data_IF_805591496379
#
_entry.id   IF_805591496379
#
_cell.length_a   1.000
_cell.length_b   1.000
_cell.length_c   1.000
_cell.angle_alpha   90.00
_cell.angle_beta   90.00
_cell.angle_gamma   90.00
#
_symmetry.space_group_name_H-M   'P 1'
#
loop_
_entity.id
_entity.type
_entity.pdbx_description
1 polymer ?
#
# COMPACT_ATOMS: atom_id res chain seq x y z
N UNK A 1 10.14 -15.88 -14.63
CA UNK A 1 8.89 -15.47 -13.45
C UNK A 1 9.65 -15.08 -12.33
N UNK A 2 9.43 -13.60 -12.04
CA UNK A 2 10.22 -12.58 -10.95
C UNK A 2 9.34 -12.83 -9.99
N UNK A 3 10.11 -12.70 -8.85
CA UNK A 3 10.05 -12.66 -7.18
C UNK A 3 10.39 -11.02 -6.82
N UNK A 4 9.08 -10.74 -6.16
CA UNK A 4 9.18 -9.05 -5.56
C UNK A 4 8.62 -9.65 -3.85
N UNK A 5 9.17 -8.78 -3.06
CA UNK A 5 8.78 -8.76 -1.82
C UNK A 5 8.67 -7.24 -1.57
N UNK A 6 6.85 -6.44 -1.40
CA UNK A 6 6.96 -5.13 -1.21
C UNK A 6 6.67 -5.16 0.09
N UNK A 7 7.50 -3.86 0.93
CA UNK A 7 7.31 -3.91 2.42
C UNK A 7 5.77 -3.12 2.84
N UNK A 8 5.61 -3.57 4.29
CA UNK A 8 4.55 -2.69 4.94
C UNK A 8 4.78 -1.19 4.26
N UNK A 9 3.82 0.20 4.61
CA UNK A 9 4.13 1.27 4.45
C UNK A 9 4.44 2.05 3.52
N UNK A 10 4.61 1.03 1.84
CA UNK A 10 4.75 1.78 0.59
C UNK A 10 3.23 2.18 0.01
N UNK A 11 3.20 3.80 -0.35
CA UNK A 11 2.36 4.04 -0.94
C UNK A 11 2.15 3.90 -2.45
N UNK A 12 3.33 4.06 -2.83
CA UNK A 12 3.58 3.53 -4.56
C UNK A 12 4.59 2.63 -4.49
N UNK A 13 4.72 1.56 -5.65
CA UNK A 13 5.50 0.91 -6.06
C UNK A 13 5.62 0.96 -7.67
N UNK A 14 6.71 0.99 -8.42
CA UNK A 14 6.91 0.76 -9.46
C UNK A 14 7.72 -0.28 -10.22
N UNK A 15 7.55 -0.63 -11.09
CA UNK A 15 7.67 -2.09 -11.96
C UNK A 15 8.35 -1.11 -13.18
N UNK A 16 9.68 -1.94 -13.76
CA UNK A 16 9.89 -1.50 -14.74
C UNK A 16 10.50 -3.14 -15.59
N UNK A 17 10.39 -2.81 -16.96
CA UNK A 17 10.33 -4.16 -17.78
C UNK A 17 11.11 -3.59 -18.51
N UNK A 18 12.01 -4.83 -19.20
CA UNK A 18 12.88 -4.51 -20.13
C UNK A 18 13.20 -5.54 -21.09
N UNK A 19 13.05 -6.03 -22.18
CA UNK A 19 13.23 -7.09 -22.86
C UNK A 19 14.05 -7.09 -24.39
N UNK A 20 15.27 -7.40 -24.13
CA UNK A 20 16.74 -7.27 -25.17
C UNK A 20 16.48 -8.73 -25.58
N UNK A 21 17.67 -7.82 -26.92
CA UNK A 21 17.74 -9.24 -27.89
C UNK A 21 19.52 -9.05 -27.78
N UNK A 22 20.50 -10.26 -28.14
CA UNK A 22 21.74 -9.72 -27.92
C UNK A 22 22.19 -9.12 -29.29
N UNK A 23 21.66 -9.31 -30.83
CA UNK A 23 21.97 -8.67 -32.14
C UNK A 23 20.64 -7.76 -32.27
N UNK A 24 21.28 -6.75 -33.06
CA UNK A 24 20.22 -6.25 -33.70
C UNK A 24 19.26 -6.70 -35.11
N UNK A 25 20.06 -7.70 -35.62
CA UNK A 25 19.44 -7.99 -36.92
C UNK A 25 18.65 -9.14 -35.93
N UNK A 26 18.01 -9.20 -34.69
CA UNK A 26 17.26 -10.47 -34.04
C UNK A 26 15.74 -9.78 -34.92
N UNK A 27 15.04 -10.33 -34.76
CA UNK A 27 13.30 -10.39 -35.05
C UNK A 27 12.80 -9.74 -34.09
N UNK A 28 12.60 -8.50 -33.77
CA UNK A 28 11.30 -8.35 -32.88
C UNK A 28 10.54 -9.08 -32.30
N UNK A 29 10.41 -9.80 -30.92
CA UNK A 29 9.59 -10.53 -30.44
C UNK A 29 8.72 -9.35 -29.54
N UNK A 30 7.21 -10.37 -29.63
CA UNK A 30 6.61 -9.47 -28.07
C UNK A 30 6.29 -10.28 -26.51
N UNK A 31 6.48 -9.08 -25.71
CA UNK A 31 6.57 -9.69 -24.67
C UNK A 31 5.34 -9.63 -23.50
N UNK A 32 4.89 -10.40 -22.90
CA UNK A 32 3.79 -10.16 -22.20
C UNK A 32 4.02 -10.54 -20.80
N UNK A 33 3.52 -9.48 -19.45
CA UNK A 33 4.26 -9.52 -18.13
C UNK A 33 2.13 -9.52 -17.70
N UNK A 34 2.65 -10.54 -16.75
CA UNK A 34 1.06 -10.16 -16.28
C UNK A 34 1.63 -10.66 -14.72
N UNK A 35 1.09 -10.00 -14.07
CA UNK A 35 1.36 -9.94 -12.59
C UNK A 35 -0.16 -10.15 -12.09
N UNK A 36 -0.72 -10.94 -10.57
CA UNK A 36 -2.03 -11.38 -10.68
C UNK A 36 -2.07 -10.95 -8.68
N UNK A 37 -2.81 -9.68 -8.60
CA UNK A 37 -3.40 -9.28 -7.36
C UNK A 37 -4.35 -8.16 -7.33
N UNK A 38 -5.38 -8.46 -6.95
CA UNK A 38 -6.47 -7.96 -7.09
C UNK A 38 -7.03 -7.62 -8.29
N UNK A 39 -6.49 -7.59 -9.48
CA UNK A 39 -6.64 -6.90 -10.78
C UNK A 39 -5.61 -7.61 -11.36
N UNK A 40 -5.95 -8.34 -12.68
CA UNK A 40 -4.99 -8.52 -13.55
C UNK A 40 -4.08 -7.60 -14.26
N UNK A 41 -2.89 -7.23 -14.20
CA UNK A 41 -2.29 -6.36 -14.78
C UNK A 41 -1.06 -6.57 -16.05
N UNK A 42 -1.71 -6.64 -17.18
CA UNK A 42 -1.15 -6.87 -18.41
C UNK A 42 -0.42 -5.89 -19.18
N UNK A 43 0.97 -6.56 -19.33
CA UNK A 43 1.88 -5.23 -19.75
C UNK A 43 2.32 -5.66 -21.18
N UNK A 44 2.35 -4.88 -22.06
CA UNK A 44 2.96 -5.79 -23.40
C UNK A 44 4.02 -5.12 -23.85
N UNK A 45 5.29 -5.21 -23.95
CA UNK A 45 6.85 -4.58 -24.42
C UNK A 45 7.13 -5.52 -25.78
N UNK A 46 8.36 -5.06 -26.29
CA UNK A 46 9.17 -6.15 -27.19
C UNK A 46 10.57 -5.75 -26.99
N UNK A 47 10.86 -7.25 -27.41
CA UNK A 47 12.92 -7.28 -27.52
C UNK A 47 13.15 -6.07 -28.59
N UNK A 48 14.24 -5.41 -27.88
CA UNK A 48 14.85 -4.36 -28.52
C UNK A 48 16.59 -4.61 -28.14
N UNK A 49 17.29 -4.14 -28.89
CA UNK A 49 19.00 -4.57 -29.09
C UNK A 49 19.82 -2.99 -28.23
N UNK A 50 19.71 -3.10 -27.24
CA UNK A 50 20.31 -2.59 -26.15
C UNK A 50 19.25 -1.34 -25.78
N UNK A 51 18.54 -2.05 -24.91
CA UNK A 51 17.33 -1.02 -25.00
C UNK A 51 17.52 0.50 -24.27
N UNK A 52 17.03 1.24 -24.82
CA UNK A 52 17.20 2.89 -24.13
C UNK A 52 16.06 3.26 -22.84
N UNK A 53 14.97 2.20 -23.20
CA UNK A 53 13.79 2.68 -22.78
C UNK A 53 13.28 1.42 -22.02
N UNK A 54 12.30 1.59 -20.76
CA UNK A 54 11.91 0.79 -19.86
C UNK A 54 10.13 1.03 -19.79
N UNK A 55 9.48 -0.31 -19.74
CA UNK A 55 7.91 -0.29 -19.82
C UNK A 55 8.19 0.13 -17.91
N UNK A 56 7.47 1.15 -17.68
CA UNK A 56 7.06 1.58 -16.44
C UNK A 56 5.72 1.07 -16.01
N UNK A 57 5.54 0.61 -14.92
CA UNK A 57 4.31 -0.06 -14.40
C UNK A 57 4.04 0.62 -12.70
N UNK A 58 3.59 1.88 -12.72
CA UNK A 58 3.13 2.59 -11.27
C UNK A 58 1.98 1.60 -10.79
N UNK A 59 2.09 0.61 -9.72
CA UNK A 59 0.91 0.34 -8.81
C UNK A 59 1.10 1.19 -7.24
N UNK A 60 -0.30 1.95 -7.49
CA UNK A 60 -0.51 2.66 -5.92
C UNK A 60 -1.36 1.83 -4.65
N UNK A 61 -1.03 2.11 -3.91
CA UNK A 61 -1.48 1.80 -2.42
C UNK A 61 -0.97 -0.05 -2.39
N UNK A 62 0.08 -0.63 -3.13
CA UNK A 62 0.43 -1.76 -3.29
C UNK A 62 0.52 -2.61 -1.91
N UNK A 63 -0.69 -4.09 -1.94
CA UNK A 63 -0.59 -4.57 -0.83
C UNK A 63 0.64 -5.06 -0.18
N UNK A 64 1.30 -4.95 0.99
CA UNK A 64 2.34 -5.59 1.18
C UNK A 64 2.78 -7.42 1.36
N UNK A 65 3.74 -7.65 1.28
CA UNK A 65 3.95 -9.22 0.68
C UNK A 65 4.59 -9.86 -0.17
N UNK A 66 4.34 -10.91 -0.83
CA UNK A 66 4.88 -11.50 -1.89
C UNK A 66 4.03 -11.37 -3.27
N UNK A 67 4.78 -10.55 -4.38
CA UNK A 67 4.48 -10.43 -6.05
C UNK A 67 5.13 -11.09 -6.69
N UNK A 68 4.22 -11.50 -7.63
CA UNK A 68 4.94 -12.50 -8.59
C UNK A 68 4.32 -12.12 -9.99
N UNK A 69 5.44 -12.01 -10.96
CA UNK A 69 5.46 -11.86 -12.37
C UNK A 69 5.78 -12.52 -13.22
N UNK A 70 4.60 -13.44 -14.02
CA UNK A 70 4.85 -14.18 -14.97
C UNK A 70 5.55 -13.23 -16.21
N UNK A 71 5.99 -13.98 -17.01
CA UNK A 71 6.77 -13.24 -18.09
C UNK A 71 7.22 -14.08 -19.30
N UNK A 72 6.14 -13.79 -20.41
CA UNK A 72 6.45 -14.86 -21.81
C UNK A 72 6.48 -14.01 -23.13
N UNK A 73 7.37 -14.49 -24.04
CA UNK A 73 7.43 -13.98 -25.43
C UNK A 73 6.25 -14.71 -25.89
N UNK A 74 5.89 -14.21 -27.12
CA UNK A 74 4.99 -14.73 -28.14
C UNK A 74 5.85 -15.63 -29.03
N UNK A 75 5.29 -17.02 -29.51
CA UNK A 75 5.41 -18.18 -30.00
C UNK A 75 6.09 -17.61 -31.07
N UNK A 76 7.38 -18.01 -31.61
CA UNK A 76 8.09 -18.11 -32.50
C UNK A 76 8.64 -19.25 -33.37
N UNK A 77 7.92 -19.67 -34.69
CA UNK A 77 8.38 -20.76 -35.22
C UNK A 77 9.90 -20.86 -35.58
N UNK A 78 10.95 -21.11 -35.13
CA UNK A 78 11.90 -21.74 -35.10
C UNK A 78 12.64 -22.32 -36.43
N UNK A 79 10.92 -22.66 -37.62
CA UNK A 79 11.65 -23.37 -38.90
C UNK A 79 12.26 -22.47 -40.12
N UNK A 80 13.63 -22.71 -40.32
CA UNK A 80 14.00 -21.99 -41.19
C UNK A 80 15.18 -21.50 -40.37
N UNK A 81 15.93 -22.15 -39.69
CA UNK A 81 17.56 -21.47 -39.86
C UNK A 81 17.87 -23.02 -40.19
N UNK A 82 19.66 -23.23 -41.09
CA UNK A 82 20.45 -24.43 -41.20
C UNK A 82 21.08 -24.07 -40.19
N UNK A 83 21.10 -25.11 -39.03
CA UNK A 83 22.38 -25.50 -38.01
C UNK A 83 23.26 -25.09 -38.81
N UNK A 84 24.57 -24.20 -38.40
CA UNK A 84 25.55 -23.91 -38.56
C UNK A 84 25.95 -22.45 -39.86
N UNK A 85 25.12 -21.91 -40.22
CA UNK A 85 25.17 -20.38 -41.36
C UNK A 85 24.51 -19.48 -40.45
N UNK A 86 24.53 -19.00 -39.89
CA UNK A 86 23.57 -18.20 -39.05
C UNK A 86 24.08 -17.75 -37.43
N UNK A 87 23.67 -16.41 -36.91
CA UNK A 87 23.86 -16.14 -35.28
C UNK A 87 22.74 -16.41 -34.82
N UNK A 88 22.46 -16.95 -34.01
CA UNK A 88 21.14 -17.86 -32.54
C UNK A 88 20.79 -16.74 -31.91
N UNK A 89 20.37 -15.66 -32.31
CA UNK A 89 19.43 -14.80 -31.61
C UNK A 89 19.26 -15.20 -30.04
N UNK A 90 19.71 -14.37 -29.13
CA UNK A 90 19.49 -14.51 -27.53
C UNK A 90 18.68 -13.37 -26.79
N UNK A 91 17.50 -13.75 -26.67
CA UNK A 91 16.66 -12.90 -25.80
C UNK A 91 16.58 -13.40 -24.52
N UNK A 92 16.25 -11.84 -23.73
CA UNK A 92 16.22 -11.91 -22.26
C UNK A 92 15.19 -10.75 -21.56
N UNK A 93 14.86 -11.56 -20.73
CA UNK A 93 13.46 -10.19 -20.16
C UNK A 93 13.84 -9.89 -18.47
N UNK A 94 14.05 -8.84 -18.53
CA UNK A 94 15.14 -8.04 -17.18
C UNK A 94 12.99 -7.78 -16.49
N UNK A 95 13.57 -7.91 -15.37
CA UNK A 95 12.37 -6.68 -13.92
C UNK A 95 12.96 -6.47 -13.01
N UNK A 96 12.81 -5.23 -12.53
CA UNK A 96 13.03 -4.58 -11.51
C UNK A 96 12.02 -4.05 -11.16
N UNK A 97 11.61 -3.69 -9.63
CA UNK A 97 10.90 -2.95 -9.17
C UNK A 97 11.23 -1.86 -7.88
N UNK A 98 11.13 -1.02 -7.82
CA UNK A 98 11.10 -0.01 -6.66
C UNK A 98 9.74 1.03 -6.26
N UNK A 99 9.96 1.30 -5.17
CA UNK A 99 9.40 1.58 -3.70
C UNK A 99 10.16 2.05 -2.96
N UNK A 100 9.22 3.02 -2.28
CA UNK A 100 9.64 4.34 -1.04
C UNK A 100 8.88 3.98 -0.01
N UNK A 101 9.53 3.57 0.90
CA UNK A 101 8.57 3.00 2.75
C UNK A 101 8.66 4.54 3.23
N UNK A 102 7.38 5.09 4.08
CA UNK A 102 7.12 5.63 5.17
C UNK A 102 7.50 4.83 6.14
N UNK A 103 8.63 5.78 6.43
CA UNK A 103 9.32 5.55 8.19
C UNK A 103 8.52 6.53 9.40
N UNK A 104 8.30 5.67 10.43
CA UNK A 104 7.81 6.68 11.35
C UNK A 104 7.17 6.81 11.82
N UNK A 105 5.28 6.31 10.92
CA UNK A 105 4.21 6.68 11.05
C UNK A 105 3.67 6.12 12.48
N UNK A 106 2.92 7.75 13.03
CA UNK A 106 2.81 7.60 14.35
C UNK A 106 1.23 6.57 14.54
N UNK A 107 1.24 5.65 15.56
CA UNK A 107 0.38 4.96 16.17
C UNK A 107 -1.11 5.46 16.84
N UNK A 108 -2.23 5.11 16.82
CA UNK A 108 -3.22 6.07 17.00
C UNK A 108 -3.90 4.80 18.31
N UNK A 109 -3.84 5.29 19.77
CA UNK A 109 -4.41 4.42 20.78
C UNK A 109 -5.80 4.10 20.67
N UNK A 110 -6.33 2.86 20.44
CA UNK A 110 -7.42 2.55 20.57
C UNK A 110 -8.32 2.42 21.75
N UNK A 111 -9.89 3.08 21.46
CA UNK A 111 -10.25 3.71 23.14
C UNK A 111 -9.71 4.38 23.89
N UNK A 112 -8.86 5.50 23.46
CA UNK A 112 -8.42 6.46 24.08
C UNK A 112 -8.60 7.58 23.21
N UNK A 113 -8.91 8.87 23.62
CA UNK A 113 -8.97 10.15 22.95
C UNK A 113 -6.67 10.36 22.45
N UNK A 114 -6.85 11.15 21.62
CA UNK A 114 -5.30 11.82 21.13
C UNK A 114 -5.46 12.72 20.61
N UNK A 115 -4.62 14.11 20.88
CA UNK A 115 -4.36 14.89 20.14
C UNK A 115 -3.38 15.14 19.32
N UNK A 116 -3.49 14.89 17.79
CA UNK A 116 -2.34 15.11 16.72
C UNK A 116 -2.38 16.39 16.58
N UNK A 117 -0.86 15.97 15.68
CA UNK A 117 -0.02 16.62 15.13
C UNK A 117 -0.19 16.46 13.19
N UNK A 118 0.11 17.35 11.85
CA UNK A 118 0.37 16.59 10.90
C UNK A 118 1.84 17.05 10.77
N UNK A 119 2.47 16.44 10.13
CA UNK A 119 4.70 17.08 9.61
C UNK A 119 4.42 17.62 8.73
N UNK A 120 3.53 17.33 7.61
CA UNK A 120 3.42 17.59 6.00
C UNK A 120 2.18 17.80 5.48
N UNK A 121 1.78 18.38 4.38
CA UNK A 121 0.74 18.66 3.66
C UNK A 121 0.01 17.09 3.27
N UNK A 122 0.86 16.13 3.61
CA UNK A 122 0.33 14.72 3.53
C UNK A 122 0.99 13.64 4.72
N UNK A 123 0.06 13.67 6.13
CA UNK A 123 0.43 13.16 6.97
C UNK A 123 -0.05 11.35 7.24
N UNK A 124 0.57 10.35 7.59
CA UNK A 124 0.06 9.30 7.79
C UNK A 124 -0.27 8.73 9.30
N UNK A 125 -1.14 7.84 9.49
CA UNK A 125 -1.59 7.48 10.66
C UNK A 125 -1.41 5.77 10.96
N UNK A 126 -1.44 5.18 11.76
CA UNK A 126 -1.79 3.69 12.10
C UNK A 126 -2.58 3.26 12.96
N UNK A 127 -3.47 2.92 12.93
CA UNK A 127 -4.29 2.00 13.89
C UNK A 127 -4.35 0.69 13.81
N UNK A 128 -3.49 -0.53 14.90
CA UNK A 128 -3.83 -1.72 15.00
C UNK A 128 -5.03 -2.24 15.80
N UNK A 129 -5.05 -2.98 14.63
CA UNK A 129 -6.88 -4.01 15.15
C UNK A 129 -6.47 -4.58 15.22
N UNK A 130 -7.18 -5.35 16.54
CA UNK A 130 -7.37 -6.87 17.14
C UNK A 130 -7.73 -8.02 16.45
N UNK A 131 -7.82 -8.88 16.46
CA UNK A 131 -8.99 -9.91 16.02
C UNK A 131 -10.33 -10.21 17.23
N UNK A 132 -11.64 -10.10 16.63
CA UNK A 132 -12.70 -10.34 17.56
C UNK A 132 -13.59 -9.20 17.49
N UNK A 133 -12.99 -8.18 16.38
CA UNK A 133 -13.97 -6.97 16.77
C UNK A 133 -14.52 -7.31 15.72
N UNK A 134 -16.36 -6.55 16.14
CA UNK A 134 -17.44 -6.82 15.11
C UNK A 134 -17.41 -5.69 13.75
N UNK A 135 -17.28 -4.45 14.31
CA UNK A 135 -16.46 -2.51 13.85
C UNK A 135 -15.74 -1.94 14.91
N UNK A 136 -15.28 -0.91 14.05
CA UNK A 136 -14.44 0.17 14.68
C UNK A 136 -15.03 1.71 14.06
N UNK A 137 -15.20 2.42 14.86
CA UNK A 137 -15.62 3.94 14.47
C UNK A 137 -14.44 4.61 14.85
N UNK A 138 -13.91 5.43 13.88
CA UNK A 138 -12.65 6.51 13.96
C UNK A 138 -13.30 7.65 13.97
N UNK A 139 -13.60 8.66 14.63
CA UNK A 139 -13.46 10.27 14.84
C UNK A 139 -13.07 10.84 15.13
N UNK A 140 -12.82 12.33 13.94
CA UNK A 140 -11.90 13.06 13.51
C UNK A 140 -12.49 14.63 13.92
N UNK A 141 -12.61 15.11 15.27
CA UNK A 141 -12.93 16.60 14.98
C UNK A 141 -11.79 17.50 16.27
N UNK A 142 -12.21 19.29 16.21
CA UNK A 142 -11.30 19.83 16.50
C UNK A 142 -10.15 20.41 15.83
N UNK A 143 -10.81 20.34 14.49
CA UNK A 143 -9.31 20.83 13.89
C UNK A 143 -8.94 21.88 13.90
N UNK A 144 -7.78 22.29 13.98
CA UNK A 144 -7.17 24.01 14.48
C UNK A 144 -5.58 23.98 13.21
N UNK A 145 -5.60 25.32 12.46
CA UNK A 145 -4.31 25.41 11.90
C UNK A 145 -3.49 26.18 12.83
N UNK A 146 -2.29 25.50 13.23
CA UNK A 146 -1.34 26.21 14.00
C UNK A 146 -0.78 27.52 13.48
N UNK A 147 -0.75 27.96 11.98
CA UNK A 147 0.01 29.10 12.07
C UNK A 147 -1.47 30.31 12.04
N UNK A 148 -1.52 31.00 12.47
CA UNK A 148 -2.89 32.33 12.29
C UNK A 148 -2.96 32.71 10.71
N UNK A 149 -2.37 32.74 10.48
CA UNK A 149 -2.47 33.49 8.52
C UNK A 149 -3.32 32.22 7.72
N UNK A 150 -3.85 31.29 8.69
CA UNK A 150 -4.68 30.13 7.55
C UNK A 150 -6.07 30.17 8.03
N UNK A 151 -6.18 31.39 9.01
CA UNK A 151 -7.69 31.33 9.59
C UNK A 151 -8.48 31.74 8.90
N UNK A 152 -9.02 31.60 7.42
CA UNK A 152 -9.87 31.53 7.09
C UNK A 152 -11.09 30.05 6.92
N UNK A 153 -12.45 30.90 8.00
CA UNK A 153 -13.19 29.68 8.10
C UNK A 153 -13.50 29.28 7.46
N UNK A 154 -13.23 29.65 6.32
CA UNK A 154 -14.22 29.07 4.94
C UNK A 154 -13.45 27.90 3.96
N UNK A 155 -12.49 28.17 4.43
CA UNK A 155 -11.74 26.92 4.08
C UNK A 155 -11.60 25.44 5.07
N UNK A 156 -11.60 24.44 4.68
CA UNK A 156 -11.39 23.30 5.00
C UNK A 156 -9.86 23.19 6.16
N UNK A 157 -10.50 22.63 6.92
CA UNK A 157 -8.90 22.43 7.92
C UNK A 157 -8.40 21.23 7.72
N UNK A 158 -8.79 19.96 6.92
CA UNK A 158 -8.64 18.87 6.19
C UNK A 158 -9.83 19.21 4.83
N UNK A 159 -8.10 19.08 4.01
CA UNK A 159 -8.49 19.00 2.75
C UNK A 159 -9.18 17.61 2.12
N UNK A 160 -8.66 16.45 2.72
CA UNK A 160 -9.10 15.08 2.62
C UNK A 160 -8.53 14.46 3.45
N UNK A 161 -9.38 13.02 3.96
CA UNK A 161 -9.08 12.11 4.80
C UNK A 161 -9.76 11.16 3.88
N UNK A 162 -8.75 10.08 4.26
CA UNK A 162 -8.87 8.55 3.70
C UNK A 162 -8.79 7.47 5.00
N UNK A 163 -9.36 6.27 4.96
CA UNK A 163 -9.06 5.02 5.86
C UNK A 163 -9.01 3.83 4.90
N UNK A 164 -7.81 3.13 5.14
CA UNK A 164 -8.07 2.13 4.34
C UNK A 164 -7.32 0.99 5.33
N UNK A 165 -7.79 -0.37 5.28
CA UNK A 165 -6.84 -0.99 6.15
C UNK A 165 -5.98 -1.99 4.90
N UNK A 166 -5.04 -2.26 5.65
CA UNK A 166 -3.95 -3.20 5.55
C UNK A 166 -3.20 -2.48 4.29
N UNK A 167 -3.26 -1.22 2.95
CA UNK A 167 -1.82 -0.66 2.70
C UNK A 167 -2.72 0.82 3.27
N UNK A 168 -1.31 1.30 2.55
CA UNK A 168 -1.35 3.08 2.50
C UNK A 168 -2.46 3.81 1.99
N UNK A 169 -2.90 4.60 2.16
CA UNK A 169 -3.98 5.30 0.97
C UNK A 169 -3.63 6.55 0.34
N UNK A 170 -4.22 6.65 -0.84
CA UNK A 170 -3.07 7.79 -1.44
C UNK A 170 -4.38 8.42 -2.27
N UNK A 171 -4.38 9.81 -2.78
CA UNK A 171 -5.22 10.66 -3.24
C UNK A 171 -5.40 10.31 -5.27
N UNK A 172 -4.71 8.89 -5.28
CA UNK A 172 -4.74 8.82 -6.86
C UNK A 172 -5.72 8.73 -7.31
N UNK A 173 -6.03 9.72 -8.71
CA UNK A 173 -7.32 9.46 -9.52
C UNK A 173 -7.91 8.28 -9.66
N UNK A 174 -6.87 7.28 -9.41
CA UNK A 174 -7.39 5.78 -10.33
C UNK A 174 -8.34 4.99 -8.98
N UNK A 175 -8.10 5.67 -8.36
CA UNK A 175 -9.06 4.16 -6.99
C UNK A 175 -9.50 5.42 -6.50
N UNK A 176 -11.09 5.44 -6.69
CA UNK A 176 -12.21 6.22 -5.93
C UNK A 176 -12.60 6.54 -4.64
N UNK A 177 -11.44 6.10 -4.07
CA UNK A 177 -11.96 5.92 -2.46
C UNK A 177 -12.00 7.74 -2.15
N UNK A 178 -13.44 7.51 -1.60
CA UNK A 178 -14.52 9.11 -1.69
C UNK A 178 -13.48 9.86 -0.67
N UNK A 179 -12.74 10.72 -0.65
CA UNK A 179 -12.37 12.14 0.31
C UNK A 179 -13.49 12.22 0.92
N UNK A 180 -13.00 12.32 2.40
CA UNK A 180 -13.75 13.66 3.04
C UNK A 180 -12.96 14.66 3.79
N UNK A 181 -13.63 15.66 3.26
CA UNK A 181 -13.55 17.25 4.01
C UNK A 181 -13.43 17.43 5.48
N UNK A 182 -12.60 18.23 5.79
CA UNK A 182 -13.25 18.40 7.29
C UNK A 182 -13.21 19.98 7.54
N UNK A 183 -13.91 20.70 8.42
CA UNK A 183 -13.88 22.37 8.55
C UNK A 183 -13.50 22.56 9.80
N UNK A 184 -12.82 23.38 9.90
CA UNK A 184 -12.56 23.45 11.81
C UNK A 184 -13.47 23.40 12.72
N UNK A 185 -14.94 23.20 12.78
CA UNK A 185 -16.06 23.42 13.77
C UNK A 185 -16.90 22.10 13.62
N UNK A 186 -16.49 21.21 12.44
CA UNK A 186 -16.80 20.24 12.21
C UNK A 186 -16.23 18.68 13.13
N UNK A 187 -17.04 17.71 12.75
CA UNK A 187 -16.25 16.21 12.94
C UNK A 187 -16.63 15.32 12.07
N UNK A 188 -16.03 14.44 11.81
CA UNK A 188 -16.41 13.55 11.24
C UNK A 188 -15.81 12.12 11.52
N UNK A 189 -16.77 10.77 11.25
CA UNK A 189 -16.32 9.49 11.92
C UNK A 189 -16.54 8.76 10.50
N UNK A 190 -15.41 7.61 10.55
CA UNK A 190 -15.57 6.77 9.71
C UNK A 190 -16.01 5.21 10.50
N UNK A 191 -17.11 4.56 9.98
CA UNK A 191 -17.48 3.72 10.22
C UNK A 191 -16.98 1.83 9.71
N UNK A 192 -16.20 1.27 10.45
CA UNK A 192 -15.42 -0.22 9.36
C UNK A 192 -16.39 -1.12 10.10
N UNK A 193 -17.43 -1.76 9.05
CA UNK A 193 -18.09 -2.77 9.59
C UNK A 193 -17.08 -3.41 9.23
N UNK A 194 -17.27 -5.44 9.81
CA UNK A 194 -15.65 -6.42 9.46
C UNK A 194 -14.71 -6.22 9.28
N UNK A 195 -14.00 -5.25 10.49
CA UNK A 195 -12.87 -5.00 9.39
C UNK A 195 -11.69 -6.08 9.78
N UNK A 196 -10.64 -5.95 8.85
CA UNK A 196 -9.11 -6.89 9.20
C UNK A 196 -9.07 -7.21 10.29
N UNK A 197 -8.80 -8.76 10.84
CA UNK A 197 -8.46 -9.19 11.77
C UNK A 197 -6.80 -8.91 12.11
N UNK A 198 -5.99 -8.78 12.77
CA UNK A 198 -5.20 -8.15 13.19
C UNK A 198 -3.84 -7.90 12.30
N UNK A 199 -4.32 -7.01 11.77
CA UNK A 199 -4.16 -5.99 10.74
C UNK A 199 -4.40 -4.30 10.98
N UNK A 200 -3.27 -3.88 10.02
CA UNK A 200 -3.23 -2.08 10.56
C UNK A 200 -4.16 -1.80 9.39
N UNK A 201 -4.87 -0.69 10.13
CA UNK A 201 -5.50 0.40 9.47
C UNK A 201 -4.51 1.64 9.29
N UNK A 202 -4.87 2.48 7.96
CA UNK A 202 -4.01 3.25 7.53
C UNK A 202 -5.12 4.77 7.49
N UNK A 203 -4.60 5.82 8.26
CA UNK A 203 -5.38 7.17 7.97
C UNK A 203 -4.61 8.01 7.23
N UNK A 204 -4.95 8.31 6.28
CA UNK A 204 -4.25 9.78 5.81
C UNK A 204 -5.15 10.98 5.59
N UNK A 205 -4.23 12.16 6.25
CA UNK A 205 -4.74 13.26 6.52
C UNK A 205 -4.44 14.22 5.24
N UNK A 206 -4.78 14.73 4.82
CA UNK A 206 -4.06 15.87 3.43
C UNK A 206 -4.38 17.61 4.14
N UNK A 207 -3.83 18.11 3.74
CA UNK A 207 -4.36 19.80 4.69
C UNK A 207 -2.82 20.56 3.88
N UNK A 208 -3.59 21.75 3.81
CA UNK A 208 -2.91 22.98 2.89
C UNK A 208 -1.21 23.54 3.96
N UNK A 209 -1.36 22.97 4.78
CA UNK A 209 -0.59 23.63 6.26
C UNK A 209 -0.57 22.17 7.36
N UNK A 210 -0.03 22.84 8.40
CA UNK A 210 0.42 21.94 9.36
C UNK A 210 -1.07 22.29 10.21
N UNK A 211 -1.57 21.14 11.16
CA UNK A 211 -2.98 21.21 11.52
C UNK A 211 -2.81 20.36 12.74
N UNK A 212 -3.63 20.81 13.50
CA UNK A 212 -3.92 20.27 15.09
C UNK A 212 -5.57 19.53 15.27
N UNK A 213 -5.63 18.27 15.61
CA UNK A 213 -6.61 17.60 15.52
C UNK A 213 -6.96 16.48 16.51
N UNK A 214 -7.85 16.71 16.69
CA UNK A 214 -8.55 15.46 17.94
C UNK A 214 -9.09 14.53 17.31
N UNK A 215 -8.51 12.84 18.10
CA UNK A 215 -9.07 11.74 16.93
C UNK A 215 -9.21 10.60 18.44
N UNK A 216 -10.38 9.89 18.08
CA UNK A 216 -10.50 8.69 18.77
C UNK A 216 -10.95 7.50 17.70
N UNK A 217 -10.95 6.05 18.49
CA UNK A 217 -11.04 4.87 17.94
C UNK A 217 -11.82 3.97 18.63
N UNK A 218 -13.36 4.03 18.50
CA UNK A 218 -14.12 3.36 19.48
C UNK A 218 -14.46 2.21 18.75
N UNK A 219 -14.18 0.96 19.52
CA UNK A 219 -14.17 -0.71 19.19
C UNK A 219 -15.55 -1.01 19.53
N UNK A 220 -16.48 -2.10 18.85
CA UNK A 220 -16.98 -2.60 18.89
C UNK A 220 -17.11 -4.28 19.14
N UNK A 221 -17.39 -5.01 19.75
CA UNK A 221 -16.55 -6.25 19.62
C UNK A 221 -15.89 -7.14 21.47
N UNK A 222 -16.27 -8.30 21.39
CA UNK A 222 -15.33 -8.93 22.15
C UNK A 222 -14.17 -9.14 22.74
N UNK A 223 -14.02 -7.97 23.05
CA UNK A 223 -12.43 -7.85 23.14
C UNK A 223 -12.33 -8.39 24.68
N UNK A 224 -12.83 -9.74 24.90
CA UNK A 224 -12.52 -10.66 26.49
C UNK A 224 -11.67 -11.26 26.21
N UNK A 225 -10.89 -11.77 24.90
CA UNK A 225 -10.14 -12.62 24.87
C UNK A 225 -8.68 -12.21 25.34
N UNK A 226 -8.29 -10.68 24.75
CA UNK A 226 -6.56 -10.23 24.77
C UNK A 226 -6.59 -9.91 25.92
N UNK A 227 -7.32 -8.89 27.29
CA UNK A 227 -7.09 -8.29 28.15
C UNK A 227 -6.75 -9.92 29.02
N UNK A 228 -7.41 -11.10 28.76
CA UNK A 228 -7.04 -11.83 29.53
C UNK A 228 -6.00 -12.64 29.60
N UNK A 229 -5.61 -12.83 28.19
CA UNK A 229 -3.84 -13.21 28.01
C UNK A 229 -2.59 -11.84 28.49
N UNK A 230 -3.00 -10.74 27.83
CA UNK A 230 -2.33 -9.76 28.86
C UNK A 230 -2.03 -9.88 30.33
N UNK A 231 -2.92 -9.43 30.41
CA UNK A 231 -3.03 -10.00 32.20
C UNK A 231 -2.25 -11.08 32.85
N UNK A 232 -2.45 -12.26 31.87
CA UNK A 232 -1.96 -13.89 32.59
C UNK A 232 -0.40 -13.47 32.28
N UNK A 233 -0.17 -12.98 31.10
CA UNK A 233 1.51 -13.08 31.15
C UNK A 233 2.13 -11.52 31.69
N UNK A 234 1.48 -10.46 32.48
CA UNK A 234 2.20 -9.57 33.19
C UNK A 234 1.88 -9.89 34.79
N UNK A 235 1.33 -11.07 35.21
CA UNK A 235 1.39 -11.62 36.21
C UNK A 235 2.19 -13.10 36.09
N UNK A 236 2.03 -13.54 35.36
CA UNK A 236 2.99 -14.84 35.20
C UNK A 236 4.41 -14.95 34.10
N UNK A 237 5.52 -14.46 34.39
CA UNK A 237 6.57 -14.43 34.20
C UNK A 237 7.26 -15.55 33.41
N UNK A 238 6.58 -16.27 33.08
CA UNK A 238 6.81 -17.58 31.85
C UNK A 238 5.24 -17.50 30.67
N UNK A 239 6.18 -17.15 29.69
CA UNK A 239 5.13 -17.47 28.66
C UNK A 239 5.58 -18.60 27.86
N UNK A 240 5.06 -19.97 28.14
CA UNK A 240 6.04 -21.03 27.79
C UNK A 240 4.45 -21.37 26.54
N UNK A 241 5.09 -21.53 25.50
CA UNK A 241 4.62 -22.06 24.22
C UNK A 241 3.86 -23.57 24.65
N UNK A 242 2.46 -23.09 24.25
CA UNK A 242 1.79 -24.20 23.92
C UNK A 242 1.81 -25.20 22.92
N UNK A 243 2.21 -26.02 22.96
CA UNK A 243 2.44 -26.84 22.12
C UNK A 243 0.99 -28.06 22.16
N UNK A 244 -0.02 -28.13 21.05
CA UNK A 244 -1.03 -28.67 20.14
C UNK A 244 -1.00 -30.41 20.60
N UNK A 245 -0.78 -31.16 21.43
CA UNK A 245 -1.92 -32.24 21.14
C UNK A 245 -3.29 -32.34 21.27
N UNK A 246 -4.43 -33.12 19.91
CA UNK A 246 -3.93 -34.31 19.31
C UNK A 246 -4.48 -34.32 18.03
#
# INVERSE_FOLDING_TARGET
>A
MFHFTVPKEVPRATWQFAAFMDDPTCHTRKVYMSTKYDYDIVVTTTTTYQPKNVTVVPVYEPQPGDWFVAAYMSYWDEKVQQQGLGHKCQYSIGAIALWSQIDNIVNVPVNYQTRLRTSATTTYYKIYVPSGLLSFRLSVWNCSFTLHNFRDINKPCIEAMYLKGRVLPTSSHFHSTESKTLTTNASYSFIEPSPYEDSYYYLSIVSSSIIEFDIKVDTTGNLTLIHFILSVCVRARVCTHIHTPA
#
